data_IF_766311135255
#
_entry.id   IF_766311135255
#
_cell.length_a   1.000
_cell.length_b   1.000
_cell.length_c   1.000
_cell.angle_alpha   90.00
_cell.angle_beta   90.00
_cell.angle_gamma   90.00
#
_symmetry.space_group_name_H-M   'P 1'
#
loop_
_entity.id
_entity.type
_entity.pdbx_description
1 polymer ?
#
# COMPACT_ATOMS: atom_id res chain seq x y z
N UNK A 1 -2.22 -13.09 14.43
CA UNK A 1 -2.02 -13.35 12.95
C UNK A 1 -2.07 -11.82 12.00
N UNK A 2 -1.16 -11.42 11.91
CA UNK A 2 -1.00 -9.85 11.32
C UNK A 2 -0.26 -9.61 10.27
N UNK A 3 -0.06 -10.52 9.42
CA UNK A 3 0.98 -11.10 7.96
C UNK A 3 0.00 -10.77 6.78
N UNK A 4 -1.49 -10.51 6.89
CA UNK A 4 -1.94 -10.76 5.65
C UNK A 4 -3.24 -9.80 5.35
N UNK A 5 -2.85 -8.42 6.26
CA UNK A 5 -3.30 -7.15 6.60
C UNK A 5 -2.64 -6.31 5.66
N UNK A 6 -1.25 -5.77 5.29
CA UNK A 6 -0.53 -4.85 4.96
C UNK A 6 -0.98 -4.77 3.51
N UNK A 7 -0.59 -6.01 3.00
CA UNK A 7 -0.71 -6.43 1.35
C UNK A 7 -2.11 -6.32 0.96
N UNK A 8 -3.07 -6.67 1.20
CA UNK A 8 -4.46 -6.45 0.87
C UNK A 8 -4.87 -4.79 1.05
N UNK A 9 -4.22 -4.14 2.22
CA UNK A 9 -4.69 -2.89 2.58
C UNK A 9 -4.27 -2.25 1.53
N UNK A 10 -2.98 -2.03 0.96
CA UNK A 10 -2.43 -1.50 -0.24
C UNK A 10 -2.81 -1.98 -1.80
N UNK A 11 -3.11 -3.78 -1.79
CA UNK A 11 -4.18 -3.59 -3.20
C UNK A 11 -5.19 -2.87 -3.06
N UNK A 12 -6.57 -2.64 -1.98
CA UNK A 12 -7.01 -1.87 -1.32
C UNK A 12 -7.05 -0.14 -2.00
N UNK A 13 -5.93 0.07 -1.16
CA UNK A 13 -5.60 1.37 -1.61
C UNK A 13 -5.60 1.73 -3.35
N UNK A 14 -4.69 0.84 -4.04
CA UNK A 14 -4.45 1.02 -4.88
C UNK A 14 -5.95 1.10 -6.37
N UNK A 15 -6.70 -0.11 -5.73
CA UNK A 15 -8.15 -0.31 -6.28
C UNK A 15 -8.93 1.38 -5.90
N UNK A 16 -8.97 1.71 -4.61
CA UNK A 16 -9.81 2.95 -4.34
C UNK A 16 -9.37 4.33 -4.94
N UNK A 17 -8.23 4.23 -5.28
CA UNK A 17 -7.05 5.46 -6.46
C UNK A 17 -7.14 4.79 -7.60
N UNK A 18 -7.71 3.77 -8.36
CA UNK A 18 -7.85 3.27 -9.76
C UNK A 18 -6.35 3.23 -9.88
N UNK A 19 -4.87 3.14 -9.23
CA UNK A 19 -3.86 3.20 -9.52
C UNK A 19 -3.37 1.15 -9.50
N UNK A 20 -2.84 0.86 -10.81
CA UNK A 20 -1.75 -0.44 -10.81
C UNK A 20 -0.67 -0.22 -9.65
N UNK A 21 -0.24 -1.31 -9.43
CA UNK A 21 1.28 -1.72 -9.09
C UNK A 21 2.39 -1.11 -9.65
N UNK A 22 2.15 -1.52 -10.81
CA UNK A 22 3.02 -0.67 -11.88
C UNK A 22 3.12 0.87 -11.95
N UNK A 23 1.85 1.18 -11.88
CA UNK A 23 1.93 2.85 -11.92
C UNK A 23 2.44 3.37 -10.59
N UNK A 24 2.17 2.67 -9.58
CA UNK A 24 2.66 3.05 -8.69
C UNK A 24 4.22 2.88 -8.18
N UNK A 25 4.58 1.84 -8.64
CA UNK A 25 5.89 1.29 -8.77
C UNK A 25 6.94 2.36 -9.81
N UNK A 26 6.26 2.66 -10.70
CA UNK A 26 7.11 3.55 -11.69
C UNK A 26 6.78 5.02 -11.38
N UNK A 27 6.31 5.43 -10.56
CA UNK A 27 6.50 6.85 -9.64
C UNK A 27 7.27 7.27 -8.05
N UNK A 28 7.88 5.88 -7.64
CA UNK A 28 8.35 5.79 -6.47
C UNK A 28 10.02 6.72 -6.70
N UNK A 29 10.02 7.34 -5.82
CA UNK A 29 11.78 7.88 -6.31
C UNK A 29 12.66 7.31 -5.37
N UNK A 30 13.77 6.84 -5.73
CA UNK A 30 14.63 6.16 -4.99
C UNK A 30 15.61 7.56 -4.20
N UNK A 31 15.26 7.34 -2.99
CA UNK A 31 15.53 8.39 -1.86
C UNK A 31 17.26 9.08 -2.10
N UNK A 32 18.29 7.60 -1.97
CA UNK A 32 19.62 8.02 -1.89
C UNK A 32 19.77 8.14 -3.41
N UNK A 33 19.17 8.08 -4.52
CA UNK A 33 19.70 7.99 -6.27
C UNK A 33 19.27 8.82 -6.67
N UNK A 34 17.72 9.47 -6.29
CA UNK A 34 16.85 10.09 -7.32
C UNK A 34 16.60 9.38 -8.37
N UNK A 35 16.58 8.11 -8.77
CA UNK A 35 16.02 7.94 -9.84
C UNK A 35 14.69 7.56 -9.84
N UNK A 36 13.89 7.36 -10.74
CA UNK A 36 12.58 7.35 -10.52
C UNK A 36 12.10 5.83 -11.24
N UNK A 37 11.43 4.92 -10.79
CA UNK A 37 10.46 3.89 -10.85
C UNK A 37 11.60 2.50 -10.02
N UNK A 38 10.91 1.85 -9.62
CA UNK A 38 11.17 0.42 -9.31
C UNK A 38 10.76 -0.85 -9.71
N UNK A 39 11.17 -1.86 -9.61
CA UNK A 39 10.15 -3.21 -10.13
C UNK A 39 9.21 -3.29 -9.36
N UNK A 40 7.79 -3.09 -9.82
CA UNK A 40 6.36 -3.94 -9.50
C UNK A 40 7.02 -5.03 -8.31
N UNK A 41 7.71 -6.19 -9.13
CA UNK A 41 8.22 -7.38 -7.92
C UNK A 41 8.75 -6.76 -6.59
N UNK A 42 9.33 -5.93 -6.49
CA UNK A 42 10.27 -5.50 -5.16
C UNK A 42 9.00 -5.05 -4.46
N UNK A 43 8.04 -3.91 -5.09
CA UNK A 43 6.91 -3.53 -4.29
C UNK A 43 5.96 -4.66 -3.66
N UNK A 44 5.58 -5.41 -4.46
CA UNK A 44 5.21 -6.59 -4.13
C UNK A 44 6.19 -7.16 -2.95
N UNK A 45 6.97 -7.60 -2.93
CA UNK A 45 7.52 -8.08 -2.07
C UNK A 45 7.74 -7.80 -0.16
N UNK A 46 7.90 -6.17 -0.52
CA UNK A 46 8.35 -4.83 0.65
C UNK A 46 6.36 -5.55 0.81
N UNK A 47 5.83 -4.99 0.02
CA UNK A 47 4.17 -5.10 0.74
C UNK A 47 3.72 -6.40 1.46
N UNK A 48 4.53 -7.33 0.98
CA UNK A 48 4.35 -8.77 1.71
C UNK A 48 5.06 -9.13 3.03
N UNK A 49 5.54 -8.06 3.59
CA UNK A 49 7.28 -8.01 4.63
C UNK A 49 8.34 -9.59 4.01
N UNK A 50 8.20 -9.69 2.91
CA UNK A 50 8.76 -10.62 2.07
C UNK A 50 10.51 -10.08 1.79
N UNK A 51 10.40 -8.75 1.85
CA UNK A 51 11.64 -7.94 1.72
C UNK A 51 11.33 -6.80 2.42
N UNK A 52 12.84 -6.07 3.11
CA UNK A 52 12.45 -4.60 3.70
C UNK A 52 13.16 -3.60 2.87
N UNK A 53 12.54 -3.08 3.16
CA UNK A 53 13.02 -1.48 2.56
C UNK A 53 12.30 -0.39 2.69
N UNK A 54 12.97 0.28 3.43
CA UNK A 54 12.38 1.18 4.48
C UNK A 54 11.49 2.11 4.07
N UNK A 55 12.39 2.65 2.52
CA UNK A 55 11.88 3.62 1.93
C UNK A 55 10.85 3.27 0.96
N UNK A 56 10.38 2.35 0.62
CA UNK A 56 8.88 1.35 -0.37
C UNK A 56 7.97 1.25 0.56
N UNK A 57 8.66 1.06 1.89
CA UNK A 57 7.83 0.73 3.00
C UNK A 57 7.12 1.63 3.35
N UNK A 58 7.44 3.15 3.45
CA UNK A 58 7.17 4.28 3.99
C UNK A 58 5.92 4.95 2.77
N UNK A 59 6.54 4.52 1.67
CA UNK A 59 5.78 5.01 0.80
C UNK A 59 4.04 4.33 0.19
N UNK A 60 4.31 2.81 0.50
CA UNK A 60 2.94 1.81 0.48
C UNK A 60 2.33 2.28 1.68
N UNK A 61 2.38 3.12 2.87
CA UNK A 61 2.36 3.08 4.20
C UNK A 61 1.29 4.57 3.85
N UNK A 62 1.59 5.31 3.26
CA UNK A 62 1.45 6.75 2.88
C UNK A 62 0.63 6.38 2.16
N UNK A 63 0.15 5.55 0.71
CA UNK A 63 -0.69 5.29 0.09
C UNK A 63 -1.76 4.89 0.99
N UNK A 64 -1.79 3.84 1.85
CA UNK A 64 -2.80 3.38 2.83
C UNK A 64 -3.50 4.50 4.07
N UNK A 65 -2.29 5.05 4.30
CA UNK A 65 -3.41 6.51 4.81
C UNK A 65 -3.77 7.42 4.19
N UNK A 66 -3.25 7.71 3.20
CA UNK A 66 -4.21 8.41 2.04
C UNK A 66 -5.40 8.18 1.84
N UNK A 67 -5.55 6.51 1.26
CA UNK A 67 -6.44 5.80 0.96
C UNK A 67 -7.65 5.88 2.28
N UNK A 68 -7.01 5.48 3.79
CA UNK A 68 -7.95 5.64 4.88
C UNK A 68 -8.22 7.08 5.36
N UNK A 69 -7.89 8.06 4.73
CA UNK A 69 -8.52 9.78 4.65
C UNK A 69 -9.29 10.17 3.75
N UNK A 70 -9.12 9.08 2.47
CA UNK A 70 -10.10 10.24 1.27
C UNK A 70 -11.35 9.54 1.32
N UNK A 71 -11.39 8.09 1.94
CA UNK A 71 -12.05 7.63 1.59
C UNK A 71 -13.17 6.17 2.90
N UNK A 72 -12.94 7.19 3.98
CA UNK A 72 -13.34 7.09 5.15
C UNK A 72 -14.36 6.00 5.09
N UNK A 73 -15.38 6.28 4.53
CA UNK A 73 -16.82 5.66 4.28
C UNK A 73 -16.58 3.69 3.95
N UNK A 74 -15.53 3.59 3.37
CA UNK A 74 -14.97 2.18 2.61
C UNK A 74 -14.34 1.25 4.38
N UNK A 75 -13.31 1.97 4.78
CA UNK A 75 -12.70 1.81 6.12
C UNK A 75 -13.60 1.57 7.66
N UNK A 76 -14.87 2.53 7.44
CA UNK A 76 -15.41 2.46 8.82
C UNK A 76 -16.79 1.44 8.24
N UNK A 77 -17.49 1.40 7.33
CA UNK A 77 -17.78 -0.74 6.82
C UNK A 77 -17.46 -1.59 7.20
N UNK A 78 -16.10 -1.70 6.74
CA UNK A 78 -15.13 -2.58 7.21
C UNK A 78 -15.35 -2.68 9.09
N UNK A 79 -14.96 -2.04 9.59
CA UNK A 79 -15.29 -1.67 10.78
C UNK A 79 -16.45 -2.03 11.92
N UNK A 80 -17.57 -2.06 11.06
CA UNK A 80 -18.83 -2.50 11.58
C UNK A 80 -18.92 -3.96 11.61
N UNK A 81 -18.47 -4.31 9.81
CA UNK A 81 -18.73 -6.02 9.56
C UNK A 81 -17.61 -6.72 11.27
N UNK A 82 -16.91 -6.19 11.84
CA UNK A 82 -16.03 -7.08 12.29
C UNK A 82 -16.08 -6.75 13.96
N UNK A 83 -17.38 -5.86 13.98
CA UNK A 83 -17.65 -5.81 15.47
C UNK A 83 -19.16 -6.00 15.62
N UNK A 84 -19.59 -6.78 14.60
CA UNK A 84 -21.53 -7.27 14.83
C UNK A 84 -20.82 -9.04 14.62
N UNK A 85 -19.94 -9.55 14.89
CA UNK A 85 -19.80 -11.20 14.83
C UNK A 85 -18.91 -11.38 16.27
#
# INVERSE_FOLDING_TARGET
>A
MLNKTRHEEFKTALSLFRLTIKDFSSQLVNPNSGKIGVSHAAVIQVSKYQEHNEWIDKEIDKLIAKARIHFPEYYQKRKHILKAI
#
